data_IF_185855626057
#
_entry.id   IF_185855626057
#
_cell.length_a   1.000
_cell.length_b   1.000
_cell.length_c   1.000
_cell.angle_alpha   90.00
_cell.angle_beta   90.00
_cell.angle_gamma   90.00
#
_symmetry.space_group_name_H-M   'P 1'
#
loop_
_entity.id
_entity.type
_entity.pdbx_description
1 polymer ?
#
# COMPACT_ATOMS: atom_id res chain seq x y z
N UNK A 1 -12.84 15.47 1.56
CA UNK A 1 -12.23 15.67 1.78
C UNK A 1 -12.23 17.34 1.01
N UNK A 2 -11.75 18.06 0.78
CA UNK A 2 -12.33 19.57 0.22
C UNK A 2 -10.69 20.40 -0.35
N UNK A 3 -10.92 21.06 -1.27
CA UNK A 3 -9.64 22.05 -1.61
C UNK A 3 -10.03 22.81 -2.89
N UNK A 4 -9.64 24.15 -3.13
CA UNK A 4 -9.79 24.83 -3.21
C UNK A 4 -10.37 26.69 -2.74
N UNK A 5 -11.28 27.32 -2.81
CA UNK A 5 -11.61 28.44 -1.89
C UNK A 5 -11.63 28.15 -0.51
N UNK A 6 -10.66 28.73 0.59
CA UNK A 6 -10.89 28.33 1.74
C UNK A 6 -11.99 29.27 2.43
N UNK A 7 -12.32 30.62 1.49
CA UNK A 7 -13.88 31.42 1.92
C UNK A 7 -15.09 30.50 1.84
N UNK A 8 -15.23 30.48 0.74
CA UNK A 8 -16.23 28.69 0.25
C UNK A 8 -16.22 27.79 1.37
N UNK A 9 -14.92 27.20 1.48
CA UNK A 9 -14.88 25.92 2.60
C UNK A 9 -15.88 26.17 4.13
N UNK A 10 -15.06 27.64 4.68
CA UNK A 10 -15.40 28.23 6.29
C UNK A 10 -16.82 28.07 6.21
N UNK A 11 -17.47 29.03 4.79
CA UNK A 11 -18.76 29.35 4.83
C UNK A 11 -19.79 28.40 4.60
N UNK A 12 -19.56 27.13 4.29
CA UNK A 12 -20.31 25.85 4.36
C UNK A 12 -19.70 24.83 5.34
N UNK A 13 -19.03 25.29 5.58
CA UNK A 13 -18.17 24.07 6.61
C UNK A 13 -19.41 23.03 7.83
N UNK A 14 -19.97 23.60 8.15
CA UNK A 14 -21.10 23.41 8.92
C UNK A 14 -22.27 22.04 7.91
N UNK A 15 -22.44 22.89 6.98
CA UNK A 15 -23.50 22.06 6.05
C UNK A 15 -22.39 20.58 5.32
N UNK A 16 -21.37 20.90 5.13
CA UNK A 16 -19.57 19.84 4.45
C UNK A 16 -19.90 18.80 6.10
N UNK A 17 -19.97 19.28 7.08
CA UNK A 17 -19.63 18.57 8.19
C UNK A 17 -20.97 17.53 8.25
N UNK A 18 -22.08 17.80 7.71
CA UNK A 18 -23.32 17.14 7.83
C UNK A 18 -23.54 15.66 6.68
N UNK A 19 -22.16 15.81 5.91
CA UNK A 19 -22.39 14.14 4.80
C UNK A 19 -21.80 13.31 5.78
N UNK A 20 -20.80 13.48 6.93
CA UNK A 20 -20.03 12.12 7.77
C UNK A 20 -18.50 12.37 7.30
N UNK A 21 -17.45 11.58 8.13
CA UNK A 21 -16.09 11.73 8.09
C UNK A 21 -15.70 12.90 8.25
N UNK A 22 -14.70 12.67 8.16
CA UNK A 22 -13.77 14.16 8.61
C UNK A 22 -14.06 15.31 7.58
N UNK A 23 -14.65 16.69 7.72
CA UNK A 23 -14.10 17.85 6.95
C UNK A 23 -12.98 17.93 6.85
N UNK A 24 -11.91 17.41 5.97
CA UNK A 24 -10.56 18.19 6.03
C UNK A 24 -10.19 18.50 4.90
N UNK A 25 -10.09 20.28 5.07
CA UNK A 25 -9.51 21.33 3.86
C UNK A 25 -8.19 20.69 3.56
N UNK A 26 -7.86 20.44 2.09
CA UNK A 26 -6.19 20.25 2.16
C UNK A 26 -5.69 21.76 1.27
N UNK A 27 -6.24 23.10 1.54
CA UNK A 27 -5.22 24.08 1.03
C UNK A 27 -6.04 24.43 -0.37
N UNK A 28 -5.41 25.40 -1.20
CA UNK A 28 -6.14 26.58 -1.96
C UNK A 28 -6.18 25.94 -3.37
N UNK A 29 -4.85 24.87 -4.04
CA UNK A 29 -5.30 23.93 -4.96
C UNK A 29 -6.26 23.09 -5.31
N UNK A 30 -6.97 23.69 -5.96
CA UNK A 30 -8.61 22.76 -6.32
C UNK A 30 -8.35 21.27 -6.76
N UNK A 31 -7.34 21.07 -7.45
CA UNK A 31 -6.56 19.80 -7.52
C UNK A 31 -6.33 18.91 -6.63
N UNK A 32 -5.74 19.37 -5.24
CA UNK A 32 -5.56 18.83 -4.07
C UNK A 32 -6.32 17.65 -3.62
N UNK A 33 -7.55 17.51 -3.32
CA UNK A 33 -8.46 16.87 -3.07
C UNK A 33 -8.85 15.98 -3.83
N UNK A 34 -8.89 16.03 -4.97
CA UNK A 34 -8.77 14.82 -6.11
C UNK A 34 -7.45 14.03 -6.02
N UNK A 35 -6.39 14.64 -5.82
CA UNK A 35 -4.67 14.11 -5.75
C UNK A 35 -5.22 12.86 -4.71
N UNK A 36 -5.21 13.34 -3.76
CA UNK A 36 -5.00 12.46 -2.18
C UNK A 36 -6.57 11.56 -2.39
N UNK A 37 -7.46 11.78 -3.05
CA UNK A 37 -8.82 10.67 -3.65
C UNK A 37 -7.90 9.63 -4.43
N UNK A 38 -7.25 10.09 -5.19
CA UNK A 38 -6.59 8.65 -6.06
C UNK A 38 -5.98 7.95 -5.51
N UNK A 39 -4.86 8.54 -4.78
CA UNK A 39 -3.80 7.97 -4.00
C UNK A 39 -4.18 6.74 -2.71
N UNK A 40 -5.43 7.28 -2.31
CA UNK A 40 -6.40 6.51 -0.98
C UNK A 40 -6.94 5.49 -2.22
N UNK A 41 -7.30 5.80 -3.33
CA UNK A 41 -7.98 4.82 -4.17
C UNK A 41 -7.28 3.47 -4.25
N UNK A 42 -6.06 3.59 -4.61
CA UNK A 42 -4.81 2.82 -4.89
C UNK A 42 -4.36 2.38 -4.26
N UNK A 43 -4.23 2.63 -2.88
CA UNK A 43 -4.11 2.06 -1.81
C UNK A 43 -4.82 0.97 -1.59
N UNK A 44 -6.32 1.59 -1.37
CA UNK A 44 -7.50 0.57 -1.05
C UNK A 44 -7.57 -0.60 -2.12
N UNK A 45 -7.56 -0.46 -3.38
CA UNK A 45 -7.92 -1.10 -4.22
C UNK A 45 -6.70 -2.30 -4.72
N UNK A 46 -5.49 -1.83 -4.49
CA UNK A 46 -4.22 -2.93 -4.44
C UNK A 46 -4.52 -3.50 -3.12
N UNK A 47 -4.26 -3.21 -2.31
CA UNK A 47 -4.82 -4.09 -0.86
C UNK A 47 -6.00 -4.88 -0.55
N UNK A 48 -7.15 -4.36 -1.37
CA UNK A 48 -8.59 -5.44 -1.40
C UNK A 48 -8.17 -6.63 -2.69
N UNK A 49 -7.47 -6.63 -3.51
CA UNK A 49 -7.08 -7.24 -4.28
C UNK A 49 -6.20 -8.57 -3.75
N UNK A 50 -5.32 -8.14 -3.29
CA UNK A 50 -4.39 -8.83 -2.23
C UNK A 50 -5.30 -9.64 -1.28
N UNK A 51 -5.87 -8.87 -0.46
CA UNK A 51 -6.80 -9.73 0.21
C UNK A 51 -8.01 -10.73 0.06
N UNK A 52 -8.17 -10.31 -1.38
CA UNK A 52 -9.00 -11.93 -1.80
C UNK A 52 -8.18 -12.75 -2.39
N UNK A 53 -7.04 -12.43 -2.69
CA UNK A 53 -5.80 -13.56 -3.38
C UNK A 53 -6.08 -14.46 -2.20
N UNK A 54 -6.08 -13.61 -0.62
CA UNK A 54 -5.29 -14.73 0.62
C UNK A 54 -6.62 -15.36 0.65
N UNK A 55 -7.85 -15.40 0.47
CA UNK A 55 -9.01 -16.04 0.10
C UNK A 55 -9.03 -17.29 -0.14
N UNK A 56 -8.38 -17.27 -1.77
CA UNK A 56 -8.15 -18.39 -3.02
C UNK A 56 -7.33 -19.19 -2.58
N UNK A 57 -6.03 -18.60 -1.92
CA UNK A 57 -4.68 -19.38 -1.06
C UNK A 57 -5.49 -20.22 -0.19
N UNK A 58 -6.59 -19.63 1.06
CA UNK A 58 -6.82 -20.05 2.35
C UNK A 58 -7.66 -21.15 1.35
N UNK A 59 -8.76 -21.37 0.42
CA UNK A 59 -9.66 -22.22 -0.15
C UNK A 59 -8.83 -23.74 -0.34
N UNK A 60 -7.90 -23.63 -1.35
CA UNK A 60 -7.32 -24.70 -1.56
C UNK A 60 -6.74 -25.27 -0.70
N UNK A 61 -6.50 -24.74 0.63
CA UNK A 61 -6.20 -25.49 1.83
C UNK A 61 -7.35 -25.77 2.53
N UNK A 62 -8.74 -25.95 2.35
CA UNK A 62 -9.89 -26.27 2.99
C UNK A 62 -10.13 -24.84 4.11
N UNK A 63 -9.78 -23.82 4.16
CA UNK A 63 -9.99 -23.16 4.86
C UNK A 63 -10.62 -21.79 4.69
N UNK A 64 -11.86 -21.75 5.60
CA UNK A 64 -12.80 -20.55 4.81
C UNK A 64 -12.54 -19.23 5.10
N UNK A 65 -12.71 -18.46 4.31
CA UNK A 65 -12.73 -16.89 4.46
C UNK A 65 -12.78 -16.62 5.35
N UNK A 66 -14.31 -16.84 6.34
CA UNK A 66 -14.50 -16.11 7.68
C UNK A 66 -13.64 -16.87 9.04
N UNK A 67 -12.69 -17.77 8.43
CA UNK A 67 -12.14 -18.18 9.65
C UNK A 67 -10.92 -17.94 9.58
N UNK A 68 -10.27 -17.50 8.26
CA UNK A 68 -8.82 -16.57 8.12
C UNK A 68 -9.60 -15.37 8.78
N UNK A 69 -10.83 -14.55 8.84
CA UNK A 69 -10.62 -12.92 8.75
C UNK A 69 -9.85 -12.26 10.26
N UNK A 70 -10.39 -13.63 11.84
CA UNK A 70 -9.64 -12.82 12.98
C UNK A 70 -8.17 -12.77 12.53
N UNK A 71 -7.46 -13.34 11.67
CA UNK A 71 -6.05 -13.49 11.36
C UNK A 71 -5.31 -12.08 10.57
N UNK A 72 -6.61 -12.55 9.46
CA UNK A 72 -5.91 -11.44 8.70
C UNK A 72 -5.99 -9.77 9.21
N UNK A 73 -7.01 -9.81 10.43
CA UNK A 73 -7.04 -8.48 11.45
C UNK A 73 -5.90 -8.01 11.78
N UNK A 74 -5.20 -9.01 12.54
CA UNK A 74 -3.58 -8.92 13.27
C UNK A 74 -3.42 -8.52 12.31
N UNK A 75 -2.68 -9.26 11.36
CA UNK A 75 -1.95 -8.66 10.01
C UNK A 75 -1.92 -7.20 9.34
N UNK A 76 -3.11 -6.73 9.47
CA UNK A 76 -4.08 -5.56 9.10
C UNK A 76 -3.70 -4.32 10.37
N UNK A 77 -4.28 -4.91 11.55
CA UNK A 77 -3.85 -4.32 12.71
C UNK A 77 -1.78 -3.33 12.64
N UNK A 78 -1.04 -4.19 12.57
CA UNK A 78 -0.08 -3.81 12.08
C UNK A 78 0.21 -2.85 10.69
N UNK A 79 0.15 -2.86 10.16
CA UNK A 79 -0.26 -1.89 8.89
C UNK A 79 -0.26 -0.32 9.23
N UNK A 80 -0.98 0.35 10.44
CA UNK A 80 -1.17 1.72 10.71
C UNK A 80 0.28 1.83 10.94
N UNK A 81 1.34 1.35 11.75
CA UNK A 81 2.64 1.61 12.66
C UNK A 81 3.53 1.83 11.31
N UNK A 82 3.85 0.38 10.44
CA UNK A 82 4.55 0.65 9.09
C UNK A 82 4.23 1.91 8.30
N UNK A 83 3.10 2.18 7.87
CA UNK A 83 2.61 3.00 6.83
C UNK A 83 3.21 4.27 7.18
N UNK A 84 3.18 4.88 8.82
CA UNK A 84 3.93 5.72 9.30
C UNK A 84 5.34 5.80 9.54
N UNK A 85 5.57 4.75 9.79
CA UNK A 85 7.45 4.24 9.73
C UNK A 85 7.71 4.76 8.08
N UNK A 86 7.05 4.13 6.83
CA UNK A 86 7.40 4.46 5.19
C UNK A 86 7.47 5.72 5.37
N UNK A 87 6.50 6.85 5.75
CA UNK A 87 6.32 7.80 5.35
C UNK A 87 7.10 8.80 5.94
N UNK A 88 7.82 8.42 7.22
CA UNK A 88 8.64 9.17 7.66
C UNK A 88 10.17 9.14 6.99
N UNK A 89 10.78 7.47 6.42
CA UNK A 89 11.94 7.64 5.47
C UNK A 89 11.05 7.63 4.05
N UNK A 90 10.13 7.66 3.39
CA UNK A 90 10.06 8.38 2.02
C UNK A 90 10.21 9.72 2.07
N UNK A 91 9.79 10.70 2.88
CA UNK A 91 9.83 12.36 3.42
C UNK A 91 11.15 12.77 3.60
N UNK A 92 12.12 12.00 3.86
CA UNK A 92 13.77 12.21 4.69
C UNK A 92 14.36 11.32 3.63
N UNK A 93 13.95 11.03 2.51
CA UNK A 93 14.86 10.43 1.28
C UNK A 93 15.32 9.29 2.44
N UNK A 94 15.60 8.63 3.06
CA UNK A 94 16.68 7.89 4.26
C UNK A 94 15.53 6.34 4.80
N UNK A 95 16.37 5.38 4.05
CA UNK A 95 15.53 4.07 4.33
C UNK A 95 16.57 2.81 4.40
N UNK A 96 16.41 2.99 5.65
CA UNK A 96 17.73 2.24 6.88
C UNK A 96 16.98 0.59 6.71
N UNK A 97 17.64 -0.20 6.04
CA UNK A 97 17.17 -1.71 6.43
C UNK A 97 17.22 -2.30 7.51
N UNK A 98 17.19 -1.72 8.91
CA UNK A 98 17.34 -2.04 10.00
C UNK A 98 16.67 -3.68 10.49
N UNK A 99 15.61 -3.41 10.34
CA UNK A 99 14.51 -4.28 10.83
C UNK A 99 14.25 -5.58 9.50
N UNK A 100 13.78 -4.89 8.45
CA UNK A 100 13.62 -5.65 7.45
C UNK A 100 14.61 -5.29 5.64
N UNK A 101 15.12 -5.89 5.32
CA UNK A 101 15.28 -4.97 4.02
C UNK A 101 15.05 -6.04 2.35
N UNK A 102 15.29 -5.01 1.46
CA UNK A 102 14.59 -5.80 0.45
C UNK A 102 15.04 -7.33 -0.41
N UNK A 103 16.53 -7.54 0.73
CA UNK A 103 16.97 -9.32 0.06
C UNK A 103 16.04 -9.98 0.91
N UNK A 104 15.97 -9.50 2.48
CA UNK A 104 14.95 -10.27 2.99
C UNK A 104 13.32 -10.53 2.63
N UNK A 105 12.77 -9.56 2.09
CA UNK A 105 11.25 -9.27 1.98
C UNK A 105 11.03 -9.88 0.45
N UNK A 106 12.30 -9.81 -0.39
CA UNK A 106 12.11 -10.80 -1.59
C UNK A 106 12.05 -12.47 -1.56
N UNK A 107 13.11 -12.97 -0.05
CA UNK A 107 12.47 -14.35 0.23
C UNK A 107 11.66 -14.58 0.33
N UNK A 108 10.89 -13.84 1.29
CA UNK A 108 9.46 -14.24 1.62
C UNK A 108 8.33 -13.92 0.86
N UNK A 109 8.72 -13.11 0.13
CA UNK A 109 7.57 -12.67 -1.56
C UNK A 109 7.91 -14.09 -2.43
N UNK A 110 8.74 -14.66 -2.37
CA UNK A 110 9.58 -15.65 -3.19
C UNK A 110 8.60 -17.45 -2.60
N UNK A 111 8.51 -17.52 -1.29
CA UNK A 111 8.01 -18.51 -0.31
C UNK A 111 7.06 -18.47 -0.76
N UNK A 112 5.94 -17.48 -0.73
CA UNK A 112 4.10 -17.16 -0.45
C UNK A 112 3.84 -17.79 -2.45
N UNK A 113 4.76 -16.99 -3.35
CA UNK A 113 4.39 -17.36 -4.66
C UNK A 113 4.85 -18.73 -4.99
N UNK A 114 5.93 -19.31 -4.51
CA UNK A 114 6.15 -20.24 -4.65
C UNK A 114 5.25 -21.42 -3.80
N UNK A 115 4.63 -21.05 -2.42
CA UNK A 115 3.44 -22.37 -2.05
C UNK A 115 2.17 -22.03 -3.03
N UNK A 116 1.76 -20.56 -3.41
CA UNK A 116 0.82 -20.55 -3.95
C UNK A 116 0.98 -21.30 -5.41
N UNK A 117 1.96 -20.92 -6.15
CA UNK A 117 2.11 -22.10 -7.69
C UNK A 117 1.67 -23.04 -7.78
N UNK A 118 2.15 -24.13 -6.45
CA UNK A 118 1.89 -25.45 -6.25
C UNK A 118 0.81 -25.77 -6.01
N UNK A 119 -0.27 -24.18 -5.31
CA UNK A 119 -1.66 -24.99 -5.37
C UNK A 119 -2.65 -24.75 -6.58
N UNK A 120 -1.62 -24.30 -7.63
CA UNK A 120 -2.79 -23.93 -8.78
C UNK A 120 -3.34 -22.82 -9.06
N UNK A 121 -3.03 -21.23 -7.56
CA UNK A 121 -3.20 -20.13 -7.59
C UNK A 121 -2.22 -19.16 -8.38
N UNK A 122 -3.29 -18.14 -8.76
CA UNK A 122 -2.53 -17.24 -10.09
C UNK A 122 -1.90 -16.23 -9.27
N UNK A 123 -0.57 -15.90 -9.05
CA UNK A 123 0.30 -15.30 -8.67
C UNK A 123 0.79 -14.07 -9.52
N UNK A 124 -0.06 -13.47 -10.44
CA UNK A 124 0.52 -12.35 -11.42
C UNK A 124 0.36 -10.96 -10.30
N UNK A 125 -0.55 -10.75 -9.24
CA UNK A 125 -0.02 -9.78 -8.31
C UNK A 125 1.30 -9.68 -7.92
N UNK A 126 1.27 -10.51 -6.77
CA UNK A 126 2.30 -11.11 -6.03
C UNK A 126 3.90 -11.05 -7.23
N UNK A 127 3.92 -11.79 -7.93
CA UNK A 127 5.05 -11.62 -9.04
C UNK A 127 5.50 -10.40 -9.70
N UNK A 128 4.06 -9.53 -10.10
CA UNK A 128 4.58 -8.00 -10.14
C UNK A 128 5.00 -7.19 -8.84
N UNK A 129 4.29 -7.48 -7.79
CA UNK A 129 5.19 -6.83 -6.73
C UNK A 129 6.35 -7.01 -6.83
N UNK A 130 6.68 -9.12 -6.79
CA UNK A 130 8.42 -9.09 -6.43
C UNK A 130 9.16 -8.33 -7.42
N UNK A 131 8.68 -8.43 -8.53
CA UNK A 131 9.28 -8.10 -9.76
C UNK A 131 9.91 -6.36 -9.23
N UNK A 132 9.18 -5.55 -8.73
CA UNK A 132 9.64 -4.50 -8.44
C UNK A 132 10.92 -4.50 -7.41
N UNK A 133 10.47 -5.13 -6.27
CA UNK A 133 11.52 -5.60 -5.05
C UNK A 133 12.61 -6.23 -5.95
N UNK A 134 13.33 -7.16 -6.99
CA UNK A 134 13.66 -7.31 -7.71
C UNK A 134 14.61 -6.78 -8.21
N UNK A 135 13.98 -5.35 -8.90
CA UNK A 135 14.48 -4.17 -9.58
C UNK A 135 15.09 -3.30 -9.02
N UNK A 136 14.63 -3.48 -7.53
CA UNK A 136 15.28 -2.20 -6.49
C UNK A 136 16.98 -3.52 -6.00
N UNK A 137 16.80 -4.60 -6.08
CA UNK A 137 17.89 -5.28 -5.62
C UNK A 137 19.04 -5.24 -6.60
N UNK A 138 18.50 -5.35 -8.14
CA UNK A 138 19.56 -5.30 -8.62
C UNK A 138 20.10 -3.56 -9.11
N UNK A 139 19.37 -3.10 -8.41
CA UNK A 139 19.78 -1.31 -8.63
C UNK A 139 20.66 -0.80 -7.67
N UNK A 140 21.08 -2.33 -6.76
CA UNK A 140 22.13 -2.18 -5.63
C UNK A 140 21.41 -1.67 -4.24
N UNK A 141 20.18 -1.43 -4.08
CA UNK A 141 19.09 -1.02 -2.91
C UNK A 141 18.93 -2.32 -2.09
N UNK A 142 19.12 -3.24 -2.32
CA UNK A 142 19.16 -4.77 -1.79
C UNK A 142 19.15 -4.71 -0.20
N UNK A 143 19.63 -4.11 0.83
CA UNK A 143 19.86 -3.54 2.19
C UNK A 143 19.35 -2.34 2.55
N UNK A 144 18.43 -1.88 1.76
CA UNK A 144 17.70 -0.64 1.93
C UNK A 144 15.75 -1.27 2.57
N UNK A 145 15.09 -0.56 3.37
CA UNK A 145 13.83 -0.71 3.51
C UNK A 145 13.02 -0.56 2.54
N UNK A 146 11.66 -1.66 2.49
CA UNK A 146 10.40 -1.49 1.49
C UNK A 146 10.13 -0.16 1.17
N UNK A 147 10.22 0.70 2.06
CA UNK A 147 10.00 2.12 1.52
C UNK A 147 10.81 2.68 0.30
N UNK A 148 11.83 2.19 0.46
CA UNK A 148 13.21 2.79 -1.24
C UNK A 148 11.95 2.55 -2.35
N UNK A 149 11.27 1.61 -2.25
CA UNK A 149 10.45 1.39 -3.80
C UNK A 149 9.33 2.45 -4.50
N UNK A 150 9.20 3.51 -3.35
CA UNK A 150 8.04 4.78 -3.30
C UNK A 150 9.39 5.39 -4.60
N UNK A 151 10.62 5.59 -4.75
CA UNK A 151 11.32 6.42 -5.47
C UNK A 151 11.75 5.86 -7.08
N UNK A 152 11.31 4.44 -6.77
CA UNK A 152 11.32 3.37 -7.94
C UNK A 152 9.91 3.93 -8.89
N UNK A 153 8.82 3.70 -8.26
CA UNK A 153 7.88 4.07 -8.95
C UNK A 153 7.67 5.89 -9.26
N UNK A 154 8.53 6.89 -9.11
CA UNK A 154 8.92 8.04 -9.26
C UNK A 154 9.38 8.01 -10.65
N UNK A 155 10.54 7.11 -10.65
CA UNK A 155 11.77 7.23 -11.71
C UNK A 155 11.02 6.26 -12.76
N UNK A 156 10.33 5.73 -12.68
CA UNK A 156 10.31 4.67 -13.65
C UNK A 156 9.95 5.60 -15.22
N UNK A 157 11.01 5.29 -16.06
CA UNK A 157 10.39 5.83 -17.61
C UNK A 157 9.10 5.76 -18.07
N UNK A 158 8.78 6.87 -18.47
CA UNK A 158 7.47 7.07 -19.54
C UNK A 158 8.31 5.80 -20.90
N UNK A 159 6.88 5.20 -20.81
CA UNK A 159 7.31 4.35 -22.25
C UNK A 159 6.32 4.77 -23.23
#
# INVERSE_FOLDING_TARGET
MYSGSENAYLTHQRTLMSLGGTASYLGTDPGSAAAYDVALLDIFWTSMTGYIQAFALASVENIRATDLVPYARNIIGMMPDIMAEFANQVDNGHYPGIDSNLISTEVVMDNVIHASKARGIDVGVPDAAKSIVRQAIDLGYGKQDFSRLAELFRNRPRD
#
